data_IF_616145521429
#
_entry.id   IF_616145521429
#
_cell.length_a   1.000
_cell.length_b   1.000
_cell.length_c   1.000
_cell.angle_alpha   90.00
_cell.angle_beta   90.00
_cell.angle_gamma   90.00
#
_symmetry.space_group_name_H-M   'P 1'
#
loop_
_entity.id
_entity.type
_entity.pdbx_description
1 polymer ?
#
# COMPACT_ATOMS: atom_id res chain seq x y z
N UNK A 1 9.29 7.14 30.36
CA UNK A 1 8.39 6.69 29.74
C UNK A 1 7.93 6.36 28.24
N UNK A 2 7.88 4.93 27.47
CA UNK A 2 8.43 4.22 26.85
C UNK A 2 6.69 4.27 25.80
N UNK A 3 6.69 4.82 24.89
CA UNK A 3 5.32 5.07 24.42
C UNK A 3 5.82 4.34 23.12
N UNK A 4 4.75 3.07 22.69
CA UNK A 4 4.71 2.36 21.68
C UNK A 4 4.75 3.65 20.35
N UNK A 5 5.88 2.90 19.23
CA UNK A 5 6.02 3.26 18.30
C UNK A 5 5.39 3.06 16.95
N UNK A 6 4.31 4.09 16.67
CA UNK A 6 3.50 3.95 15.80
C UNK A 6 4.13 4.33 14.61
N UNK A 7 3.88 3.45 13.15
CA UNK A 7 4.08 3.80 11.97
C UNK A 7 2.79 3.63 11.01
N UNK A 8 2.44 4.19 10.61
CA UNK A 8 1.12 4.27 9.17
C UNK A 8 1.62 4.65 8.19
N UNK A 9 1.33 3.42 7.21
CA UNK A 9 2.01 4.38 5.75
C UNK A 9 0.97 3.43 5.34
N UNK A 10 0.49 3.90 3.75
CA UNK A 10 -0.70 3.64 2.76
C UNK A 10 0.28 2.88 1.29
N UNK A 11 0.08 1.37 1.58
CA UNK A 11 0.88 0.55 0.23
C UNK A 11 -0.07 0.67 -0.70
N UNK A 12 0.06 1.15 -2.09
CA UNK A 12 -0.26 0.60 -2.99
C UNK A 12 0.29 -0.41 -3.59
N UNK A 13 -0.24 -1.43 -4.34
CA UNK A 13 0.56 -2.32 -4.83
C UNK A 13 -0.32 -2.75 -6.31
N UNK A 14 0.38 -2.72 -7.37
CA UNK A 14 -0.06 -3.58 -8.88
C UNK A 14 0.47 -4.52 -9.62
N UNK A 15 -0.56 -5.44 -10.53
CA UNK A 15 0.36 -6.47 -11.08
C UNK A 15 0.93 -5.56 -12.24
N UNK A 16 1.91 -6.07 -12.76
CA UNK A 16 2.76 -5.62 -13.94
C UNK A 16 3.44 -6.87 -14.98
N UNK A 17 3.44 -6.83 -16.16
CA UNK A 17 4.80 -7.24 -16.73
C UNK A 17 5.77 -6.76 -16.76
N UNK A 18 6.80 -7.63 -16.21
CA UNK A 18 8.10 -6.98 -16.51
C UNK A 18 8.78 -7.55 -17.70
N UNK A 19 9.45 -6.62 -18.77
CA UNK A 19 9.67 -6.27 -19.66
C UNK A 19 10.63 -7.38 -19.85
N UNK A 20 11.79 -7.79 -19.33
CA UNK A 20 12.79 -8.39 -19.77
C UNK A 20 12.65 -10.01 -19.34
N UNK A 21 11.48 -10.24 -18.78
CA UNK A 21 11.27 -11.64 -18.46
C UNK A 21 10.03 -11.94 -19.13
N UNK A 22 9.36 -11.23 -19.24
CA UNK A 22 7.41 -11.40 -19.53
C UNK A 22 6.64 -11.70 -18.78
N UNK A 23 7.17 -11.85 -17.44
CA UNK A 23 5.88 -12.68 -16.41
C UNK A 23 5.52 -11.51 -15.63
N UNK A 24 4.25 -11.93 -15.35
CA UNK A 24 3.76 -10.95 -14.03
C UNK A 24 4.34 -10.81 -12.79
N UNK A 25 4.57 -9.24 -12.66
CA UNK A 25 5.17 -9.12 -10.93
C UNK A 25 4.44 -7.92 -10.40
N UNK A 26 4.62 -7.79 -9.33
CA UNK A 26 4.19 -7.34 -8.36
C UNK A 26 4.93 -6.15 -7.79
N UNK A 27 4.30 -4.73 -8.05
CA UNK A 27 4.79 -4.05 -7.40
C UNK A 27 4.11 -2.93 -6.19
N UNK A 28 5.36 -2.17 -6.01
CA UNK A 28 4.52 -1.52 -4.38
C UNK A 28 5.02 -0.36 -4.07
N UNK A 29 4.11 0.71 -3.39
CA UNK A 29 4.67 2.25 -3.58
C UNK A 29 3.85 2.42 -2.28
N UNK A 30 4.68 3.19 -1.45
CA UNK A 30 4.50 3.44 0.03
C UNK A 30 4.27 5.11 0.27
N UNK A 31 3.04 5.31 1.09
CA UNK A 31 2.67 7.02 0.96
C UNK A 31 2.63 6.73 2.39
N UNK A 32 2.92 8.41 3.28
CA UNK A 32 2.44 8.33 4.10
C UNK A 32 1.31 9.04 4.32
N UNK A 33 0.42 9.39 3.41
CA UNK A 33 -0.69 9.99 2.97
C UNK A 33 -1.87 9.24 2.53
N UNK A 34 -2.99 8.83 2.78
CA UNK A 34 -3.83 8.53 2.03
C UNK A 34 -4.24 9.14 0.94
N UNK A 35 -4.28 10.62 0.80
CA UNK A 35 -4.51 11.62 -0.17
C UNK A 35 -3.27 11.16 -0.94
N UNK A 36 -2.26 11.33 -0.74
CA UNK A 36 -0.94 10.77 -1.94
C UNK A 36 -1.18 9.49 -2.46
N UNK A 37 -1.55 8.57 -1.72
CA UNK A 37 -2.26 7.28 -2.42
C UNK A 37 -2.67 7.58 -3.92
N UNK A 38 -4.10 7.89 -2.96
CA UNK A 38 -5.13 8.47 -4.26
C UNK A 38 -4.80 9.22 -5.00
N UNK A 39 -3.86 10.19 -4.90
CA UNK A 39 -3.26 10.89 -6.46
C UNK A 39 -2.48 9.93 -6.85
N UNK A 40 -1.69 8.69 -6.65
CA UNK A 40 -0.87 8.33 -7.11
C UNK A 40 -1.64 7.43 -8.17
N UNK A 41 -2.89 7.16 -7.26
CA UNK A 41 -3.31 6.42 -8.52
C UNK A 41 -4.11 7.16 -9.35
N UNK A 42 -4.51 8.02 -9.18
CA UNK A 42 -5.27 8.69 -10.29
C UNK A 42 -4.50 9.06 -11.56
N UNK A 43 -3.30 9.34 -11.33
CA UNK A 43 -2.54 9.74 -12.23
C UNK A 43 -1.88 8.38 -13.00
N UNK A 44 -2.01 7.22 -12.63
CA UNK A 44 -1.37 6.00 -12.94
C UNK A 44 -2.40 5.34 -13.90
N UNK A 45 -3.41 5.66 -14.77
CA UNK A 45 -4.34 4.95 -15.31
C UNK A 45 -3.70 3.44 -16.32
N UNK A 46 -2.62 3.02 -15.74
CA UNK A 46 -2.13 1.82 -16.53
C UNK A 46 -1.79 0.96 -15.01
N UNK A 47 -2.16 1.36 -14.25
CA UNK A 47 -2.30 0.79 -12.86
C UNK A 47 -2.96 -0.78 -12.75
N UNK A 48 -4.12 -0.51 -13.32
CA UNK A 48 -4.94 -1.97 -13.50
C UNK A 48 -5.02 -2.63 -14.58
N UNK A 49 -3.84 -2.37 -15.48
CA UNK A 49 -3.60 -2.57 -16.69
C UNK A 49 -3.63 -3.95 -17.07
N UNK A 50 -3.28 -5.00 -16.12
CA UNK A 50 -3.01 -6.16 -16.17
C UNK A 50 -3.88 -7.03 -14.67
N UNK A 51 -5.25 -6.32 -14.27
CA UNK A 51 -6.12 -6.38 -13.87
C UNK A 51 -6.07 -6.90 -11.99
N UNK A 52 -4.89 -6.66 -11.24
CA UNK A 52 -4.90 -7.13 -10.08
C UNK A 52 -3.99 -5.26 -9.52
N UNK A 53 -4.95 -4.58 -8.44
CA UNK A 53 -4.11 -4.01 -7.84
C UNK A 53 -4.86 -3.56 -6.51
N UNK A 54 -4.47 -3.10 -5.53
CA UNK A 54 -4.87 -2.92 -4.65
C UNK A 54 -4.46 -1.81 -3.26
N UNK A 55 -5.09 -0.85 -2.53
CA UNK A 55 -4.11 -0.53 -1.63
C UNK A 55 -4.91 -1.08 0.25
N UNK A 56 -3.36 -0.73 0.97
CA UNK A 56 -3.93 -1.23 2.36
C UNK A 56 -3.43 -0.30 3.27
N UNK A 57 -4.05 0.06 4.11
CA UNK A 57 -3.19 0.74 4.99
C UNK A 57 -2.39 -0.64 6.12
N UNK A 58 -1.36 -0.24 6.08
CA UNK A 58 -0.14 -0.82 6.96
C UNK A 58 0.43 0.27 8.19
N UNK A 59 0.06 -0.50 9.53
CA UNK A 59 0.28 0.12 10.50
C UNK A 59 1.02 -0.32 11.70
N UNK A 60 1.98 -0.22 11.83
CA UNK A 60 3.30 -0.90 13.03
C UNK A 60 2.89 -0.44 13.87
N UNK A 61 2.85 -1.38 14.83
CA UNK A 61 3.40 -0.85 16.50
C UNK A 61 4.25 -1.84 16.94
N UNK A 62 5.56 -1.11 18.11
CA UNK A 62 6.31 -1.75 18.54
C UNK A 62 6.55 -1.52 19.81
N UNK A 63 6.59 -2.30 20.66
CA UNK A 63 6.49 -2.20 22.54
C UNK A 63 7.51 -2.79 23.03
N UNK A 64 8.20 -2.30 23.72
CA UNK A 64 9.35 -3.02 24.20
C UNK A 64 9.18 -3.76 25.50
N UNK A 65 9.25 -4.82 26.43
CA UNK A 65 8.60 -5.16 27.81
C UNK A 65 10.08 -4.61 28.58
N UNK A 66 9.66 -5.21 29.55
CA UNK A 66 10.50 -5.09 31.11
C UNK A 66 11.69 -5.39 30.92
N UNK A 67 11.39 -6.89 30.13
CA UNK A 67 12.74 -7.89 29.80
C UNK A 67 13.87 -7.26 29.05
N UNK A 68 13.57 -6.03 28.22
CA UNK A 68 13.87 -5.64 27.19
C UNK A 68 13.61 -6.25 25.57
N UNK A 69 12.85 -7.57 25.52
CA UNK A 69 12.50 -7.64 24.21
C UNK A 69 11.58 -6.81 23.75
N UNK A 70 11.79 -6.54 22.17
CA UNK A 70 10.65 -5.68 21.70
C UNK A 70 9.34 -6.73 20.81
N UNK A 71 8.59 -5.88 20.80
CA UNK A 71 7.45 -6.83 19.76
C UNK A 71 6.75 -5.91 18.85
N UNK A 72 6.93 -6.23 17.97
CA UNK A 72 6.52 -6.03 16.40
C UNK A 72 4.98 -6.33 16.24
N UNK A 73 3.99 -5.47 16.47
CA UNK A 73 2.78 -5.90 15.58
C UNK A 73 2.47 -4.98 14.46
N UNK A 74 1.74 -5.75 13.18
CA UNK A 74 1.59 -5.24 12.32
C UNK A 74 0.16 -5.57 11.52
N UNK A 75 -0.51 -4.74 11.09
CA UNK A 75 -2.22 -4.67 10.92
C UNK A 75 -2.10 -4.47 9.45
N UNK A 76 -2.46 -4.63 8.83
CA UNK A 76 -3.16 -4.56 7.18
C UNK A 76 -4.99 -3.99 7.41
N UNK A 77 -5.29 -3.39 6.94
CA UNK A 77 -6.66 -3.14 6.41
C UNK A 77 -7.10 -2.37 4.91
N UNK A 78 -7.41 -2.99 4.11
CA UNK A 78 -7.80 -2.41 3.07
C UNK A 78 -8.32 -1.29 3.21
N UNK A 79 -8.10 -0.27 2.31
CA UNK A 79 -8.01 0.84 2.20
C UNK A 79 -9.52 1.29 0.80
N UNK A 80 -9.17 0.71 -0.02
CA UNK A 80 -10.28 0.55 -1.28
C UNK A 80 -10.52 -0.55 -1.70
N UNK A 81 -11.73 -1.10 -2.30
CA UNK A 81 -11.63 -2.04 -3.17
C UNK A 81 -10.94 -1.77 -4.53
N UNK A 82 -10.74 -2.94 -5.16
CA UNK A 82 -10.47 -2.82 -6.50
C UNK A 82 -11.21 -2.11 -7.34
N UNK A 83 -12.72 -2.50 -7.76
CA UNK A 83 -13.40 -1.67 -8.51
C UNK A 83 -13.34 -0.36 -7.70
N UNK A 84 -12.88 0.85 -6.75
CA UNK A 84 -12.80 1.86 -6.16
C UNK A 84 -11.27 2.30 -6.92
N UNK A 85 -10.60 1.42 -7.03
CA UNK A 85 -8.78 1.87 -7.53
C UNK A 85 -9.33 1.84 -8.95
N UNK A 86 -9.55 1.19 -9.50
CA UNK A 86 -10.18 1.14 -11.09
C UNK A 86 -10.86 2.27 -11.67
N UNK A 87 -12.10 2.60 -10.73
CA UNK A 87 -12.70 3.63 -10.98
C UNK A 87 -11.79 5.08 -10.46
N UNK A 88 -11.02 5.41 -9.48
CA UNK A 88 -10.12 6.18 -9.72
C UNK A 88 -8.66 6.62 -10.53
N UNK A 89 -8.33 5.09 -11.40
CA UNK A 89 -7.26 5.22 -12.24
C UNK A 89 -8.34 5.56 -13.51
N UNK A 90 -9.37 4.66 -13.74
CA UNK A 90 -9.86 5.08 -15.32
C UNK A 90 -10.31 6.64 -15.24
N UNK A 91 -10.27 7.86 -14.57
CA UNK A 91 -10.66 8.83 -14.58
C UNK A 91 -9.62 9.71 -15.09
N UNK A 92 -9.99 9.88 -16.45
CA UNK A 92 -8.53 10.55 -17.23
C UNK A 92 -9.44 12.13 -16.98
N UNK A 93 -8.84 13.17 -16.19
CA UNK A 93 -9.34 14.57 -16.50
C UNK A 93 -10.78 14.84 -16.59
#
# INVERSE_FOLDING_TARGET
MNRPLHKSVFQVWWDHVDGSTGKLVRSTKEFPRKEEAASFIRKTPHLIHHGAAGCYQLTESREVAKDGKATVTSIRQDVWTFQEIASMSRRTG
#
